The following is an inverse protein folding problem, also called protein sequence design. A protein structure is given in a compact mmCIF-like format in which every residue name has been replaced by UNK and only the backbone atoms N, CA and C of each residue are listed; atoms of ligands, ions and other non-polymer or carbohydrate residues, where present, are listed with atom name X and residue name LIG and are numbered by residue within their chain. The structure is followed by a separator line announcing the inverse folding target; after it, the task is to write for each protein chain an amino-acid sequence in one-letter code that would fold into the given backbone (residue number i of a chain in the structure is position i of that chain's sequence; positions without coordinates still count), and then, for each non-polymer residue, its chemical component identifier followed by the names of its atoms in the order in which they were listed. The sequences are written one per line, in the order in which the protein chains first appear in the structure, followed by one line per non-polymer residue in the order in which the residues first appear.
data_IF_477888194668
#
_entry.id   IF_477888194668
#
_cell.length_a   1.000
_cell.length_b   1.000
_cell.length_c   1.000
_cell.angle_alpha   90.00
_cell.angle_beta   90.00
_cell.angle_gamma   90.00
#
_symmetry.space_group_name_H-M   'P 1'
#
loop_
_entity.id
_entity.type
_entity.pdbx_description
1 polymer ?
#
# COMPACT_ATOMS: atom_id res chain seq x y z
N UNK A 1 -21.77 -10.23 -13.58
CA UNK A 1 -20.83 -10.76 -14.10
C UNK A 1 -20.16 -12.12 -13.68
N UNK A 2 -19.74 -13.12 -14.47
CA UNK A 2 -18.80 -13.95 -14.10
C UNK A 2 -17.37 -13.73 -14.46
N UNK A 3 -16.61 -13.81 -13.35
CA UNK A 3 -14.97 -13.62 -13.39
C UNK A 3 -14.23 -14.98 -12.84
N UNK A 4 -13.91 -15.42 -13.87
CA UNK A 4 -13.39 -16.81 -13.67
C UNK A 4 -14.51 -17.86 -13.05
N UNK A 5 -14.32 -18.24 -11.49
CA UNK A 5 -15.74 -19.05 -10.97
C UNK A 5 -15.76 -18.29 -9.64
N UNK A 6 -15.60 -17.42 -9.94
CA UNK A 6 -16.33 -15.66 -8.75
C UNK A 6 -17.52 -15.32 -9.45
N UNK A 7 -19.04 -15.14 -9.17
CA UNK A 7 -19.30 -13.99 -9.09
C UNK A 7 -19.29 -12.20 -9.01
N UNK A 8 -19.10 -11.45 -9.97
CA UNK A 8 -18.91 -10.11 -9.70
C UNK A 8 -19.65 -9.05 -9.96
N UNK A 9 -20.08 -8.32 -8.97
CA UNK A 9 -21.60 -7.62 -9.35
C UNK A 9 -20.47 -6.07 -9.45
N UNK A 10 -21.30 -5.03 -10.51
CA UNK A 10 -21.37 -4.39 -10.68
C UNK A 10 -21.86 -3.37 -10.36
N UNK A 11 -21.46 -2.17 -8.92
CA UNK A 11 -22.59 -0.71 -8.97
C UNK A 11 -22.51 -0.02 -9.51
N UNK A 12 -23.54 0.68 -10.40
CA UNK A 12 -23.51 2.04 -11.22
C UNK A 12 -23.79 3.22 -10.92
N UNK A 13 -25.12 2.62 -9.91
CA UNK A 13 -25.91 4.08 -9.07
C UNK A 13 -24.94 4.56 -7.74
N UNK A 14 -25.13 5.82 -7.96
CA UNK A 14 -24.41 6.28 -6.84
C UNK A 14 -24.72 5.97 -5.49
N UNK A 15 -26.25 6.52 -5.68
CA UNK A 15 -26.96 5.84 -4.33
C UNK A 15 -27.12 4.34 -3.09
N UNK A 16 -26.77 3.54 -4.16
CA UNK A 16 -26.65 2.19 -3.97
C UNK A 16 -25.45 1.53 -3.61
N UNK A 17 -24.33 3.00 -3.94
CA UNK A 17 -22.76 3.02 -3.78
C UNK A 17 -22.71 2.83 -2.37
N UNK A 18 -23.37 4.41 -1.85
CA UNK A 18 -23.33 4.67 -0.80
C UNK A 18 -24.05 4.29 0.27
N UNK A 19 -25.01 3.11 -0.02
CA UNK A 19 -25.89 2.25 0.67
C UNK A 19 -25.27 1.31 1.41
N UNK A 20 -24.32 0.70 0.36
CA UNK A 20 -23.66 -0.83 0.42
C UNK A 20 -21.94 -0.54 0.96
N UNK A 21 -21.75 0.54 0.50
CA UNK A 21 -20.14 1.07 0.87
C UNK A 21 -20.12 1.75 2.40
N UNK A 22 -21.11 2.70 2.52
CA UNK A 22 -20.93 3.14 3.69
C UNK A 22 -22.23 2.83 4.75
N UNK A 23 -23.14 2.84 4.53
CA UNK A 23 -23.97 2.67 5.50
C UNK A 23 -24.01 1.29 5.94
N UNK A 24 -23.69 -0.06 4.87
CA UNK A 24 -23.78 -1.50 5.19
C UNK A 24 -22.44 -1.79 4.95
N UNK A 25 -21.44 -0.99 5.34
CA UNK A 25 -19.65 -1.61 5.50
C UNK A 25 -19.51 -2.88 5.39
N UNK A 26 -19.98 -2.91 7.25
CA UNK A 26 -19.80 -4.18 7.85
C UNK A 26 -20.24 -5.34 7.04
N UNK A 27 -21.36 -5.09 6.84
CA UNK A 27 -21.32 -6.35 5.62
C UNK A 27 -20.95 -7.00 4.37
N UNK A 28 -20.35 -6.04 3.57
CA UNK A 28 -20.16 -5.94 1.84
C UNK A 28 -18.33 -5.50 1.97
N UNK A 29 -17.85 -5.25 3.40
CA UNK A 29 -16.50 -4.66 3.16
C UNK A 29 -15.55 -6.06 2.99
N UNK A 30 -16.27 -7.12 3.46
CA UNK A 30 -14.99 -8.48 3.17
C UNK A 30 -14.27 -8.15 1.85
N UNK A 31 -12.76 -8.54 2.08
CA UNK A 31 -12.15 -8.49 0.53
C UNK A 31 -12.03 -10.20 -0.08
N UNK A 32 -12.18 -10.07 -1.24
CA UNK A 32 -11.73 -11.37 -1.71
C UNK A 32 -10.66 -11.87 -1.50
N UNK A 33 -10.55 -13.62 -1.27
CA UNK A 33 -9.02 -13.92 -0.98
C UNK A 33 -8.27 -13.64 -2.43
N UNK A 34 -7.75 -12.88 -2.62
CA UNK A 34 -6.72 -12.55 -3.43
C UNK A 34 -5.25 -13.45 -3.30
N UNK A 35 -3.95 -14.20 -4.29
CA UNK A 35 -2.81 -14.70 -3.63
C UNK A 35 -2.62 -13.73 -2.92
N UNK A 36 -2.47 -12.62 -3.43
CA UNK A 36 -1.38 -11.33 -2.95
C UNK A 36 -1.57 -10.98 -1.42
N UNK A 37 -2.70 -11.32 -1.02
CA UNK A 37 -2.90 -11.76 0.49
C UNK A 37 -1.80 -12.30 1.54
N UNK A 38 -1.90 -13.33 1.12
CA UNK A 38 -0.56 -14.15 1.55
C UNK A 38 0.53 -13.85 1.63
N UNK A 39 1.00 -12.51 0.81
CA UNK A 39 2.49 -11.39 0.78
C UNK A 39 2.17 -11.06 1.79
N UNK A 40 3.27 -11.38 2.81
CA UNK A 40 4.22 -10.37 4.54
C UNK A 40 2.56 -11.31 5.57
N UNK A 41 2.05 -12.18 5.51
CA UNK A 41 1.39 -12.82 6.68
C UNK A 41 0.41 -12.80 6.49
N UNK A 42 -0.29 -12.32 5.91
CA UNK A 42 -1.69 -12.04 5.71
C UNK A 42 -1.51 -10.60 6.77
N UNK A 43 -0.39 -9.90 7.05
CA UNK A 43 -0.68 -8.63 7.75
C UNK A 43 -0.32 -7.30 6.80
N UNK A 44 -1.05 -7.29 5.51
CA UNK A 44 -1.23 -6.89 4.46
C UNK A 44 -2.46 -5.72 4.71
N UNK A 45 -2.84 -4.56 5.26
CA UNK A 45 -4.02 -3.92 6.16
C UNK A 45 -5.04 -3.85 4.69
N UNK A 46 -4.15 -3.70 3.45
CA UNK A 46 -5.31 -3.41 1.82
C UNK A 46 -6.04 -4.42 1.77
N UNK A 47 -5.34 -5.83 2.01
CA UNK A 47 -5.85 -6.88 1.76
C UNK A 47 -6.57 -8.13 2.52
N UNK A 48 -6.68 -7.58 4.20
CA UNK A 48 -7.02 -8.04 5.08
C UNK A 48 -8.81 -7.88 5.17
N UNK A 49 -9.15 -8.63 5.66
CA UNK A 49 -10.94 -8.41 6.05
C UNK A 49 -11.09 -7.40 7.69
N UNK A 50 -12.10 -7.78 7.23
CA UNK A 50 -12.44 -6.40 8.84
C UNK A 50 -12.46 -7.31 10.19
N UNK A 51 -11.14 -7.65 10.49
CA UNK A 51 -11.03 -8.57 11.87
C UNK A 51 -10.68 -7.57 12.65
N UNK A 52 -10.20 -8.25 13.82
CA UNK A 52 -10.13 -7.17 15.18
C UNK A 52 -8.42 -6.61 14.72
N UNK A 53 -7.64 -7.79 14.18
CA UNK A 53 -6.10 -6.92 13.57
C UNK A 53 -6.24 -5.69 13.08
N UNK A 54 -6.68 -6.36 12.05
CA UNK A 54 -7.40 -5.06 10.95
C UNK A 54 -7.60 -3.37 11.64
N UNK A 55 -8.87 -3.66 12.82
CA UNK A 55 -8.90 -2.25 13.58
C UNK A 55 -7.96 -2.17 13.89
N UNK A 56 -7.09 -3.55 14.82
CA UNK A 56 -6.18 -2.26 15.59
C UNK A 56 -4.79 -1.94 14.47
N UNK A 57 -4.25 -2.11 13.62
CA UNK A 57 -4.08 -1.40 12.44
C UNK A 57 -4.44 -0.53 12.37
N UNK A 58 -5.87 -0.67 11.44
CA UNK A 58 -6.49 0.89 11.12
C UNK A 58 -6.22 1.83 11.97
N UNK A 59 -6.67 1.78 13.17
CA UNK A 59 -6.02 2.85 14.51
C UNK A 59 -5.00 3.54 14.27
N UNK A 60 -3.48 2.51 14.58
CA UNK A 60 -2.22 2.97 14.95
C UNK A 60 -1.94 3.74 13.18
N UNK A 61 -2.58 3.31 12.13
CA UNK A 61 -2.51 4.38 10.82
C UNK A 61 -2.59 5.31 11.04
N UNK A 62 -4.24 5.47 11.40
CA UNK A 62 -4.82 6.36 11.60
C UNK A 62 -4.47 7.52 12.85
N UNK A 63 -3.50 7.25 13.30
CA UNK A 63 -2.61 8.09 14.92
C UNK A 63 -1.65 8.25 14.25
N UNK A 64 -1.01 7.68 12.97
CA UNK A 64 0.39 8.47 12.07
C UNK A 64 -0.17 9.06 11.05
N UNK A 65 -0.61 9.13 10.36
CA UNK A 65 -1.60 9.26 9.45
C UNK A 65 -2.31 10.59 9.23
N UNK A 66 -2.21 10.81 10.66
CA UNK A 66 -3.39 12.45 10.66
C UNK A 66 -2.46 13.62 10.04
N UNK A 67 -3.37 14.39 9.80
CA UNK A 67 -3.28 16.27 9.43
C UNK A 67 -2.00 16.59 10.21
N UNK A 68 -1.90 15.99 11.51
CA UNK A 68 -1.27 17.13 12.81
C UNK A 68 0.19 16.18 12.58
N UNK A 69 0.62 15.29 12.09
CA UNK A 69 1.52 14.33 12.19
C UNK A 69 2.08 14.65 11.03
N UNK A 70 0.85 14.85 9.73
CA UNK A 70 2.00 15.02 8.66
C UNK A 70 2.84 15.99 8.09
N UNK A 71 3.11 17.00 9.05
CA UNK A 71 4.41 17.97 8.86
C UNK A 71 5.53 17.55 9.81
N UNK A 72 5.38 16.71 10.83
CA UNK A 72 6.60 15.81 11.38
C UNK A 72 7.57 15.22 9.45
N UNK A 73 6.54 15.32 8.91
CA UNK A 73 7.28 14.09 7.57
C UNK A 73 7.87 14.95 6.78
N UNK A 74 7.65 16.12 6.37
CA UNK A 74 8.32 17.29 5.44
C UNK A 74 9.83 16.85 5.35
N UNK A 75 10.42 16.94 6.56
CA UNK A 75 11.87 16.70 6.25
C UNK A 75 12.58 15.37 6.17
N UNK A 76 11.58 14.21 6.21
CA UNK A 76 11.97 12.98 5.25
C UNK A 76 11.84 12.97 4.02
N UNK A 77 10.85 13.40 3.71
CA UNK A 77 10.39 13.12 2.27
C UNK A 77 11.42 14.53 1.36
N UNK A 78 11.68 15.35 1.74
CA UNK A 78 13.16 16.24 1.11
C UNK A 78 13.85 15.56 1.56
N UNK A 79 14.58 14.98 2.46
CA UNK A 79 15.58 13.88 2.51
C UNK A 79 15.52 12.81 1.73
N UNK A 80 14.68 12.29 0.94
CA UNK A 80 14.99 11.10 0.28
C UNK A 80 14.36 11.56 -1.18
N UNK A 81 13.84 12.64 -1.23
CA UNK A 81 13.43 13.33 -2.55
C UNK A 81 14.90 13.77 -2.97
N UNK A 82 16.21 14.24 -2.12
CA UNK A 82 17.27 14.70 -2.51
C UNK A 82 17.84 13.52 -3.15
N UNK A 83 17.70 12.39 -2.57
CA UNK A 83 18.30 11.39 -3.06
C UNK A 83 18.03 10.88 -4.06
N UNK A 84 16.35 11.09 -4.26
CA UNK A 84 16.12 10.45 -5.70
C UNK A 84 16.70 11.34 -6.74
N UNK A 85 16.68 12.44 -6.56
CA UNK A 85 17.33 13.67 -7.90
C UNK A 85 18.73 13.18 -8.12
N UNK A 86 19.73 12.72 -6.77
CA UNK A 86 20.87 12.46 -7.25
C UNK A 86 20.93 11.18 -8.16
N UNK A 87 19.96 9.74 -7.60
CA UNK A 87 20.47 8.83 -8.27
C UNK A 87 19.75 9.31 -9.79
N UNK A 88 18.62 10.08 -10.08
CA UNK A 88 18.33 10.31 -11.54
C UNK A 88 19.02 10.88 -11.86
N UNK A 89 20.37 11.33 -10.97
CA UNK A 89 21.47 12.56 -11.87
C UNK A 89 22.58 11.75 -12.64
N UNK A 90 22.68 10.55 -11.44
CA UNK A 90 23.70 9.43 -11.92
C UNK A 90 23.62 8.68 -12.69
N UNK A 91 22.21 7.56 -12.21
CA UNK A 91 21.31 6.71 -13.50
C UNK A 91 20.41 6.92 -13.75
N UNK A 92 19.87 7.80 -15.06
CA UNK A 92 18.72 8.29 -14.94
C UNK A 92 18.17 7.00 -15.88
N UNK A 93 18.81 6.08 -16.07
CA UNK A 93 17.92 4.85 -17.39
C UNK A 93 17.43 3.88 -16.21
N UNK A 94 17.81 4.22 -14.57
CA UNK A 94 17.14 3.43 -13.31
C UNK A 94 15.66 3.98 -12.80
N UNK A 95 15.42 4.53 -13.29
CA UNK A 95 14.49 5.60 -12.98
C UNK A 95 13.12 5.09 -12.05
N UNK A 96 12.88 3.94 -12.94
CA UNK A 96 11.63 2.98 -12.38
C UNK A 96 11.64 2.53 -10.57
N UNK A 97 13.20 2.31 -10.75
CA UNK A 97 13.56 2.01 -9.44
C UNK A 97 13.84 2.37 -8.99
N UNK A 98 14.55 3.53 -9.02
CA UNK A 98 14.99 5.03 -7.59
C UNK A 98 13.57 5.39 -7.25
N UNK A 99 12.09 5.70 -8.29
CA UNK A 99 10.57 5.91 -8.12
C UNK A 99 10.49 4.72 -7.08
N UNK A 100 10.35 3.47 -7.55
CA UNK A 100 9.89 2.32 -6.03
C UNK A 100 10.95 2.33 -4.95
N UNK A 101 11.98 2.72 -5.02
CA UNK A 101 13.07 3.16 -3.72
C UNK A 101 12.34 4.06 -2.52
N UNK A 102 12.39 5.51 -3.48
CA UNK A 102 11.61 6.72 -2.58
C UNK A 102 10.40 6.24 -2.35
N UNK A 103 9.36 5.48 -3.09
CA UNK A 103 8.02 5.13 -2.51
C UNK A 103 8.07 4.26 -1.37
N UNK A 104 8.70 3.74 -1.38
CA UNK A 104 9.13 2.09 -0.03
C UNK A 104 9.83 2.84 0.78
N UNK A 105 10.93 3.19 0.96
CA UNK A 105 11.43 3.93 1.91
C UNK A 105 10.48 5.22 2.64
N UNK A 106 9.91 5.87 2.06
CA UNK A 106 8.93 6.67 2.69
C UNK A 106 7.53 5.99 3.20
N UNK A 107 7.01 4.95 2.74
CA UNK A 107 6.33 4.22 3.29
C UNK A 107 6.73 3.37 4.40
N UNK A 108 7.69 3.02 3.96
CA UNK A 108 8.12 2.21 5.49
C UNK A 108 8.67 2.85 6.85
N UNK A 109 9.19 4.29 6.51
CA UNK A 109 9.20 5.30 7.16
C UNK A 109 7.63 5.90 8.00
N UNK A 110 7.07 5.95 7.39
CA UNK A 110 5.86 6.09 7.69
C UNK A 110 5.08 4.96 8.75
N UNK A 111 4.85 3.96 8.02
CA UNK A 111 4.29 2.87 8.66
C UNK A 111 4.41 2.28 9.54
N UNK A 112 5.75 1.91 9.69
CA UNK A 112 6.83 1.36 11.11
C UNK A 112 7.73 1.76 11.54
N UNK A 113 8.15 3.22 11.09
CA UNK A 113 9.36 4.09 11.95
C UNK A 113 10.54 3.55 11.31
N UNK A 114 10.92 2.77 10.74
CA UNK A 114 12.59 2.20 10.53
C UNK A 114 12.35 3.13 8.84
N UNK A 115 13.46 3.04 8.14
CA UNK A 115 14.26 3.58 6.81
C UNK A 115 14.46 1.98 6.23
N UNK A 116 14.24 2.27 5.03
CA UNK A 116 14.84 1.13 4.22
C UNK A 116 16.04 1.78 3.13
N UNK A 117 16.92 1.37 3.45
CA UNK A 117 17.82 2.72 2.25
C UNK A 117 18.01 1.96 1.04
N UNK A 118 17.51 0.67 0.54
CA UNK A 118 17.58 -0.37 -0.76
C UNK A 118 16.26 -1.09 -1.04
N UNK A 119 16.28 -1.16 -2.40
CA UNK A 119 14.77 -1.69 -2.53
C UNK A 119 15.35 -3.38 -2.51
N UNK A 120 16.22 -3.27 -2.23
CA UNK A 120 16.92 -5.22 -2.10
C UNK A 120 16.72 -5.79 -0.73
N UNK A 121 16.10 -4.86 -0.01
CA UNK A 121 16.03 -5.68 1.65
C UNK A 121 14.86 -6.10 2.01
N UNK A 122 14.72 -7.43 2.27
CA UNK A 122 13.60 -8.16 2.59
C UNK A 122 12.29 -7.93 1.62
N UNK A 123 11.37 -7.72 2.66
CA UNK A 123 10.19 -7.41 2.82
C UNK A 123 9.61 -6.97 1.44
N UNK A 124 10.80 -5.58 0.99
CA UNK A 124 10.36 -4.27 0.02
C UNK A 124 10.68 -4.92 -1.15
N UNK A 125 11.58 -6.38 -1.71
CA UNK A 125 11.51 -7.09 -2.77
C UNK A 125 11.17 -7.73 -2.84
N UNK A 126 10.36 -8.49 -1.68
CA UNK A 126 9.19 -9.84 -1.83
C UNK A 126 7.76 -8.89 -2.77
N UNK A 127 7.68 -7.89 -2.03
CA UNK A 127 6.51 -6.83 -2.38
C UNK A 127 6.25 -6.14 -3.81
N UNK A 128 8.04 -5.99 -4.00
CA UNK A 128 8.53 -5.23 -5.43
C UNK A 128 8.12 -6.29 -6.81
N UNK A 129 8.89 -7.56 -6.34
CA UNK A 129 8.37 -8.57 -7.49
C UNK A 129 7.16 -9.38 -7.55
N UNK A 130 6.01 -8.92 -6.48
CA UNK A 130 4.89 -9.48 -6.81
C UNK A 130 4.29 -8.55 -7.89
N UNK A 131 4.48 -6.88 -8.20
CA UNK A 131 4.22 -5.78 -8.94
C UNK A 131 5.22 -5.98 -9.95
N UNK A 132 5.87 -6.34 -10.33
CA UNK A 132 6.65 -6.71 -11.29
C UNK A 132 6.68 -7.71 -12.22
N UNK A 133 5.91 -7.50 -13.71
CA UNK A 133 5.76 -9.17 -14.40
C UNK A 133 6.77 -9.86 -14.39
N UNK A 134 6.71 -10.70 -13.89
CA UNK A 134 8.05 -12.07 -14.39
C UNK A 134 7.36 -11.90 -16.09
N UNK A 135 8.50 -11.89 -16.63
CA UNK A 135 8.94 -11.11 -18.39
C UNK A 135 7.68 -12.21 -19.14
N UNK A 136 7.59 -11.53 -19.76
CA UNK A 136 7.36 -11.84 -21.38
C UNK A 136 8.68 -13.03 -22.17
#
# INVERSE_FOLDING_TARGET
MKLGGQNLFLLNDPVVVKDLIEKRSSNYSCRPDLYIRSFGDNLNIAFRDNDDVWRRQRKMYHIRLNVKSADRYVPYQEFDSLQLIKDLAIRPESWVQHVQRYTASISTALLYGWRTPETNTGYVKDLLEVFTPQGS
#
